data_IF_892627876999
#
_entry.id   IF_892627876999
#
_cell.length_a   1.000
_cell.length_b   1.000
_cell.length_c   1.000
_cell.angle_alpha   90.00
_cell.angle_beta   90.00
_cell.angle_gamma   90.00
#
_symmetry.space_group_name_H-M   'P 1'
#
loop_
_entity.id
_entity.type
_entity.pdbx_description
1 polymer ?
#
# COMPACT_ATOMS: atom_id res chain seq x y z
N UNK A 1 -16.87 -45.19 21.69
CA UNK A 1 -15.38 -44.29 22.15
C UNK A 1 -14.82 -43.52 21.30
N UNK A 2 -14.04 -44.45 20.37
CA UNK A 2 -13.33 -43.73 19.49
C UNK A 2 -13.88 -42.49 18.25
N UNK A 3 -15.40 -43.09 18.35
CA UNK A 3 -15.83 -41.62 16.98
C UNK A 3 -16.59 -40.54 18.47
N UNK A 4 -17.01 -40.35 19.32
CA UNK A 4 -17.12 -39.31 20.27
C UNK A 4 -15.75 -38.39 20.61
N UNK A 5 -14.54 -39.26 20.85
CA UNK A 5 -13.45 -38.68 20.68
C UNK A 5 -13.08 -37.85 19.47
N UNK A 6 -12.63 -38.21 18.52
CA UNK A 6 -13.15 -37.95 17.00
C UNK A 6 -13.83 -36.65 16.96
N UNK A 7 -15.02 -36.90 16.90
CA UNK A 7 -15.98 -35.58 17.14
C UNK A 7 -15.49 -34.41 17.73
N UNK A 8 -14.84 -34.44 18.70
CA UNK A 8 -14.84 -33.92 19.76
C UNK A 8 -13.68 -32.54 19.23
N UNK A 9 -12.27 -33.99 18.90
CA UNK A 9 -10.96 -32.99 18.35
C UNK A 9 -11.41 -32.34 16.97
N UNK A 10 -12.65 -33.23 15.69
CA UNK A 10 -12.93 -32.03 15.00
C UNK A 10 -13.51 -31.09 15.48
N UNK A 11 -14.48 -30.52 16.51
CA UNK A 11 -15.32 -29.59 16.85
C UNK A 11 -14.07 -28.59 17.18
N UNK A 12 -12.84 -29.15 18.10
CA UNK A 12 -11.86 -28.13 18.39
C UNK A 12 -11.11 -27.54 17.32
N UNK A 13 -10.69 -28.06 15.56
CA UNK A 13 -10.29 -27.62 14.89
C UNK A 13 -11.44 -26.72 13.96
N UNK A 14 -12.17 -27.50 13.97
CA UNK A 14 -13.37 -26.20 13.06
C UNK A 14 -13.18 -25.10 13.96
N UNK A 15 -13.64 -25.01 15.73
CA UNK A 15 -13.13 -23.61 16.18
C UNK A 15 -12.04 -22.83 15.66
N UNK A 16 -10.92 -23.50 15.92
CA UNK A 16 -10.00 -22.84 15.61
C UNK A 16 -9.62 -22.27 14.33
N UNK A 17 -10.14 -22.89 13.31
CA UNK A 17 -10.20 -21.98 11.79
C UNK A 17 -11.41 -21.40 11.90
N UNK A 18 -12.50 -21.07 12.29
CA UNK A 18 -13.46 -20.22 12.01
C UNK A 18 -12.26 -18.84 12.91
N UNK A 19 -12.13 -18.98 14.24
CA UNK A 19 -10.95 -18.12 14.83
C UNK A 19 -10.11 -17.25 14.03
N UNK A 20 -9.15 -17.85 13.18
CA UNK A 20 -8.53 -17.57 12.43
C UNK A 20 -8.95 -16.58 10.95
N UNK A 21 -9.89 -17.57 10.51
CA UNK A 21 -10.94 -16.67 9.53
C UNK A 21 -11.32 -15.30 9.66
N UNK A 22 -11.96 -15.84 10.75
CA UNK A 22 -12.45 -14.16 11.56
C UNK A 22 -11.67 -12.88 12.04
N UNK A 23 -10.16 -13.63 12.48
CA UNK A 23 -9.30 -12.45 12.78
C UNK A 23 -8.49 -12.36 11.43
N UNK A 24 -8.43 -12.91 10.24
CA UNK A 24 -8.11 -12.43 9.01
C UNK A 24 -9.39 -11.48 8.56
N UNK A 25 -10.31 -11.66 8.19
CA UNK A 25 -10.97 -10.42 7.82
C UNK A 25 -11.28 -9.76 9.32
N UNK A 26 -11.23 -9.20 10.01
CA UNK A 26 -11.01 -8.13 10.87
C UNK A 26 -10.05 -7.56 11.07
N UNK A 27 -8.98 -8.35 10.66
CA UNK A 27 -7.38 -7.28 10.06
C UNK A 27 -7.39 -6.73 8.63
N UNK A 28 -8.30 -7.30 7.69
CA UNK A 28 -8.29 -7.14 6.46
C UNK A 28 -9.10 -5.85 5.71
N UNK A 29 -10.37 -5.80 7.64
CA UNK A 29 -11.20 -4.62 7.61
C UNK A 29 -10.40 -3.35 7.97
N UNK A 30 -9.60 -3.77 9.29
CA UNK A 30 -8.90 -3.29 10.02
C UNK A 30 -7.96 -1.82 9.07
N UNK A 31 -6.93 -2.93 8.31
CA UNK A 31 -6.29 -2.58 7.22
C UNK A 31 -6.79 -1.31 6.03
N UNK A 32 -8.59 -2.10 5.56
CA UNK A 32 -8.87 -1.29 4.53
C UNK A 32 -9.25 0.15 5.34
N UNK A 33 -9.85 0.20 6.70
CA UNK A 33 -10.11 1.23 7.28
C UNK A 33 -8.76 2.74 7.21
N UNK A 34 -8.01 2.11 7.56
CA UNK A 34 -6.82 3.22 7.68
C UNK A 34 -6.55 3.45 7.01
N UNK A 35 -6.72 2.74 5.39
CA UNK A 35 -5.60 3.13 4.03
C UNK A 35 -6.41 4.15 3.96
N UNK A 36 -8.26 3.82 3.88
CA UNK A 36 -9.21 5.24 3.51
C UNK A 36 -8.83 6.60 4.05
N UNK A 37 -8.61 6.28 5.38
CA UNK A 37 -7.87 7.31 6.50
C UNK A 37 -6.39 7.87 6.15
N UNK A 38 -6.36 7.39 5.62
CA UNK A 38 -4.36 7.53 5.71
C UNK A 38 -4.50 8.32 4.57
N UNK A 39 -4.88 8.16 3.34
CA UNK A 39 -4.75 8.16 2.20
C UNK A 39 -5.98 8.66 0.68
N UNK A 40 -6.20 9.73 0.15
CA UNK A 40 -6.85 10.07 -0.55
C UNK A 40 -6.53 8.75 -2.38
N UNK A 41 -7.48 8.45 -2.38
CA UNK A 41 -6.99 7.74 -3.84
C UNK A 41 -7.19 8.46 -5.24
N UNK A 42 -6.64 8.93 -5.87
CA UNK A 42 -6.47 9.56 -7.43
C UNK A 42 -6.18 8.77 -8.06
N UNK A 43 -6.86 9.61 -9.37
CA UNK A 43 -6.79 8.79 -10.82
C UNK A 43 -6.15 9.90 -11.85
N UNK A 44 -5.53 8.96 -13.02
CA UNK A 44 -4.11 9.72 -13.63
C UNK A 44 -4.54 10.59 -13.71
N UNK A 45 -5.42 11.60 -13.92
CA UNK A 45 -5.72 13.15 -14.58
C UNK A 45 -5.60 14.06 -13.56
N UNK A 46 -5.90 13.37 -12.21
CA UNK A 46 -5.60 14.33 -10.90
C UNK A 46 -3.91 14.12 -10.91
N UNK A 47 -3.53 13.04 -10.98
CA UNK A 47 -2.26 12.45 -10.58
C UNK A 47 -1.12 13.65 -11.03
N UNK A 48 -1.39 13.58 -12.93
CA UNK A 48 -0.85 14.10 -14.06
C UNK A 48 -0.83 15.84 -13.26
N UNK A 49 -2.05 16.32 -13.12
CA UNK A 49 -2.04 17.53 -12.35
C UNK A 49 -1.13 18.51 -11.53
N UNK A 50 -0.41 17.39 -10.44
CA UNK A 50 -0.17 17.66 -9.53
C UNK A 50 1.83 17.24 -9.36
N UNK A 51 1.93 17.03 -10.56
CA UNK A 51 3.29 15.99 -10.78
C UNK A 51 4.13 17.01 -9.92
N UNK A 52 4.38 17.94 -10.83
CA UNK A 52 5.30 19.25 -10.64
C UNK A 52 5.46 20.23 -9.46
N UNK A 53 4.23 19.93 -8.33
CA UNK A 53 4.69 20.32 -7.28
C UNK A 53 4.26 19.26 -6.13
N UNK A 54 4.78 17.97 -6.35
CA UNK A 54 4.68 16.94 -5.28
C UNK A 54 5.72 15.90 -5.29
N UNK A 55 5.74 15.67 -4.32
CA UNK A 55 6.48 14.08 -4.01
C UNK A 55 6.28 12.95 -4.87
N UNK A 56 6.82 12.38 -5.82
CA UNK A 56 6.55 10.96 -6.19
C UNK A 56 7.48 9.86 -5.72
N UNK A 57 6.73 8.89 -5.35
CA UNK A 57 7.61 7.95 -4.96
C UNK A 57 6.72 6.84 -5.39
N UNK A 58 7.59 5.68 -6.28
CA UNK A 58 7.59 4.50 -6.49
C UNK A 58 7.83 4.15 -5.27
N UNK A 59 6.87 2.55 -5.04
CA UNK A 59 7.45 1.75 -3.60
C UNK A 59 7.63 0.36 -4.61
N UNK A 60 7.74 0.13 -5.43
CA UNK A 60 7.80 -0.89 -6.18
C UNK A 60 9.41 -1.62 -5.83
N UNK A 61 10.00 -2.15 -5.54
CA UNK A 61 11.35 -2.63 -5.80
C UNK A 61 12.23 -1.76 -7.33
N UNK A 62 13.01 -2.04 -6.52
CA UNK A 62 14.37 -1.14 -7.40
C UNK A 62 14.53 -1.78 -8.89
N UNK A 63 14.05 -2.95 -8.74
CA UNK A 63 14.32 -3.50 -10.90
C UNK A 63 13.43 -3.32 -11.26
N UNK A 64 11.96 -3.28 -10.76
CA UNK A 64 10.72 -2.67 -11.44
C UNK A 64 11.01 -1.33 -11.72
N UNK A 65 11.49 -0.30 -10.80
CA UNK A 65 11.62 0.32 -11.57
C UNK A 65 12.94 0.93 -12.61
N UNK A 66 13.63 0.42 -12.36
CA UNK A 66 14.91 0.64 -13.33
C UNK A 66 14.27 0.53 -14.74
N UNK A 67 13.44 -0.63 -14.36
CA UNK A 67 12.57 -1.69 -15.91
C UNK A 67 11.39 0.15 -16.67
N UNK A 68 11.11 0.91 -15.68
CA UNK A 68 10.35 1.57 -16.11
C UNK A 68 9.11 2.13 -14.85
N UNK A 69 9.54 3.62 -15.03
CA UNK A 69 8.39 4.15 -13.91
C UNK A 69 8.09 5.73 -14.28
N UNK A 70 7.31 6.44 -13.68
CA UNK A 70 6.96 7.55 -13.87
C UNK A 70 7.80 8.59 -13.33
N UNK A 71 7.88 9.48 -15.01
CA UNK A 71 8.66 10.07 -15.34
C UNK A 71 8.68 11.53 -14.06
N UNK A 72 9.87 11.49 -13.04
CA UNK A 72 9.50 12.04 -11.80
C UNK A 72 9.70 11.65 -10.82
N UNK A 73 9.56 10.02 -10.73
CA UNK A 73 9.29 9.42 -9.68
C UNK A 73 10.81 9.34 -9.17
N UNK A 74 10.65 9.29 -7.71
CA UNK A 74 11.71 8.74 -6.71
C UNK A 74 11.60 7.54 -6.15
N UNK A 75 12.45 6.16 -6.01
CA UNK A 75 12.34 5.08 -5.70
C UNK A 75 12.62 4.84 -4.07
N UNK A 76 11.34 4.61 -3.49
CA UNK A 76 11.89 4.20 -1.75
C UNK A 76 10.78 2.49 -1.75
N UNK A 77 11.74 1.44 -2.01
CA UNK A 77 11.30 0.09 -1.90
C UNK A 77 10.12 0.16 -0.83
N UNK A 78 9.15 -1.17 -1.22
CA UNK A 78 8.45 -1.05 0.45
C UNK A 78 9.38 -2.01 1.76
N UNK A 79 10.10 -2.82 1.12
CA UNK A 79 11.31 -3.45 2.00
C UNK A 79 11.75 -2.78 3.09
N UNK A 80 12.21 -1.15 2.37
CA UNK A 80 13.17 -0.29 2.57
C UNK A 80 12.34 1.18 3.45
N UNK A 81 10.78 1.13 3.06
CA UNK A 81 10.25 2.08 3.09
C UNK A 81 10.67 2.72 4.92
N UNK A 82 10.30 1.88 5.61
CA UNK A 82 10.15 2.69 6.90
C UNK A 82 11.35 2.99 7.61
N UNK A 83 12.69 3.23 6.76
CA UNK A 83 14.05 3.69 7.03
C UNK A 83 14.19 4.49 6.72
N UNK A 84 13.60 5.02 5.13
CA UNK A 84 13.68 5.59 4.37
C UNK A 84 12.57 7.40 4.83
N UNK A 85 11.72 6.92 5.37
CA UNK A 85 10.64 7.70 5.64
C UNK A 85 11.05 9.53 6.11
N UNK A 86 12.38 9.52 6.61
CA UNK A 86 12.95 10.36 7.74
C UNK A 86 13.52 11.47 6.40
N UNK A 87 13.93 10.98 5.11
CA UNK A 87 13.93 11.53 3.49
C UNK A 87 12.70 12.10 2.76
N UNK A 88 11.63 11.81 3.64
CA UNK A 88 10.23 12.39 2.78
C UNK A 88 10.00 13.65 3.30
N UNK A 89 9.94 14.51 2.58
CA UNK A 89 9.31 16.27 2.73
C UNK A 89 7.34 16.04 3.82
N UNK A 90 7.68 16.58 5.18
CA UNK A 90 6.48 17.10 5.53
C UNK A 90 5.17 18.27 4.83
N UNK A 91 6.28 19.21 4.45
CA UNK A 91 5.50 20.39 3.62
C UNK A 91 5.15 20.47 2.56
N UNK A 92 5.19 19.27 1.32
CA UNK A 92 4.86 18.90 0.37
C UNK A 92 3.93 17.58 0.13
N UNK A 93 3.10 17.71 -0.51
CA UNK A 93 1.82 16.49 -0.95
C UNK A 93 2.73 15.49 -1.05
N UNK A 94 2.48 14.38 -0.78
CA UNK A 94 3.32 12.86 -1.18
C UNK A 94 2.15 12.00 -2.26
N UNK A 95 2.46 11.35 -3.15
CA UNK A 95 1.76 10.80 -3.80
C UNK A 95 2.54 9.62 -4.49
N UNK A 96 1.96 8.39 -3.92
CA UNK A 96 2.53 7.27 -3.88
C UNK A 96 1.63 6.02 -4.95
N UNK A 97 2.86 5.36 -5.34
CA UNK A 97 2.21 4.21 -6.45
C UNK A 97 3.39 2.94 -6.55
N UNK A 98 2.70 1.83 -7.05
CA UNK A 98 3.24 1.07 -7.11
C UNK A 98 2.39 0.20 -8.68
N UNK A 99 2.62 -1.16 -8.44
CA UNK A 99 2.26 -1.54 -9.30
C UNK A 99 0.36 -1.58 -9.60
N UNK A 100 -0.25 -2.11 -8.39
CA UNK A 100 -1.70 -1.77 -8.37
C UNK A 100 -1.46 -0.53 -7.46
N UNK A 101 -2.15 -0.67 -6.03
CA UNK A 101 -2.32 0.36 -4.88
C UNK A 101 -2.18 -0.42 -3.43
N UNK A 102 -1.70 -1.70 -3.25
CA UNK A 102 -2.09 -2.25 -2.21
C UNK A 102 -1.07 -1.98 -1.04
N UNK A 103 0.52 -1.79 -1.95
CA UNK A 103 1.50 -1.61 -0.67
C UNK A 103 1.72 -0.18 -0.97
N UNK A 104 1.38 0.75 -1.87
CA UNK A 104 1.21 2.04 -1.83
C UNK A 104 0.66 2.47 -0.13
N UNK A 105 -1.19 1.50 -0.63
CA UNK A 105 -1.83 2.32 0.72
C UNK A 105 -1.35 1.59 1.99
N UNK A 106 -0.21 0.80 2.11
CA UNK A 106 0.47 0.61 3.54
C UNK A 106 1.32 1.46 3.55
N UNK A 107 2.08 1.80 2.58
CA UNK A 107 2.77 3.36 3.01
C UNK A 107 2.22 4.40 3.24
N UNK A 108 1.46 4.55 2.86
CA UNK A 108 0.50 5.95 2.97
C UNK A 108 -0.12 5.76 4.67
N UNK A 109 -0.42 4.21 5.36
CA UNK A 109 -0.36 4.38 6.58
C UNK A 109 0.71 4.52 7.45
N UNK A 110 1.84 3.88 7.11
CA UNK A 110 3.08 4.76 7.96
C UNK A 110 3.42 5.89 7.36
N UNK A 111 2.95 6.61 6.46
CA UNK A 111 3.46 8.34 6.62
C UNK A 111 2.14 8.80 7.49
N UNK A 112 0.91 8.30 7.68
CA UNK A 112 0.07 8.82 8.57
C UNK A 112 0.49 8.58 10.21
N UNK A 113 0.80 7.79 10.53
CA UNK A 113 1.79 7.53 11.59
C UNK A 113 2.69 8.54 11.88
N UNK A 114 3.46 8.58 10.90
CA UNK A 114 4.96 9.85 10.97
C UNK A 114 4.03 11.27 11.00
N UNK A 115 2.98 11.64 10.93
CA UNK A 115 2.28 13.08 10.81
C UNK A 115 2.10 13.82 9.99
N UNK A 116 1.91 12.92 8.77
CA UNK A 116 2.51 13.47 7.11
C UNK A 116 0.76 13.73 6.96
N UNK A 117 0.50 14.77 6.87
CA UNK A 117 -0.94 14.93 6.69
C UNK A 117 -1.48 14.84 4.88
N UNK A 118 -0.99 15.50 3.76
CA UNK A 118 -1.60 15.08 2.29
C UNK A 118 -0.81 14.17 1.80
N UNK A 119 -1.33 13.05 2.09
CA UNK A 119 -0.93 11.59 1.54
C UNK A 119 -1.88 10.93 0.07
N UNK A 120 -1.14 11.19 -1.10
CA UNK A 120 -2.23 10.28 -1.99
C UNK A 120 -1.47 9.22 -2.80
N UNK A 121 -2.27 8.27 -3.24
CA UNK A 121 -2.29 6.82 -3.77
C UNK A 121 -2.73 6.80 -5.37
N UNK A 122 -2.32 6.68 -6.38
CA UNK A 122 -2.67 6.32 -7.53
C UNK A 122 -3.72 5.38 -8.13
N UNK A 123 -4.78 5.28 -8.12
CA UNK A 123 -5.88 4.19 -8.34
C UNK A 123 -5.10 2.95 -8.98
N UNK A 124 -5.03 3.10 -10.52
CA UNK A 124 -4.31 2.03 -11.07
C UNK A 124 -2.99 1.58 -11.03
N UNK A 125 -2.28 2.58 -10.48
CA UNK A 125 -0.80 1.92 -10.47
C UNK A 125 0.04 2.05 -11.42
N UNK A 126 0.99 1.92 -11.32
CA UNK A 126 1.57 1.74 -12.74
C UNK A 126 1.00 0.92 -14.04
N UNK A 127 0.44 0.22 -13.63
CA UNK A 127 0.21 -1.07 -14.79
C UNK A 127 -1.13 -0.43 -15.40
N UNK A 128 -1.83 1.06 -15.17
CA UNK A 128 -3.08 1.61 -15.73
C UNK A 128 -2.16 2.95 -16.08
N UNK A 129 -1.13 3.47 -15.71
CA UNK A 129 -0.48 4.62 -16.22
C UNK A 129 -0.15 5.14 -17.78
N UNK A 130 -1.29 5.76 -18.13
CA UNK A 130 -0.78 6.73 -19.19
C UNK A 130 -0.29 8.05 -19.76
N UNK A 131 0.33 8.35 -18.51
CA UNK A 131 1.78 9.53 -18.58
C UNK A 131 2.64 9.26 -19.08
N UNK A 132 3.65 10.09 -19.02
CA UNK A 132 5.56 10.19 -19.39
C UNK A 132 6.37 8.92 -18.44
N UNK A 133 6.45 8.08 -19.02
CA UNK A 133 7.55 7.13 -17.84
C UNK A 133 9.21 7.28 -18.82
N UNK A 134 9.90 6.46 -17.93
CA UNK A 134 11.35 6.60 -18.10
C UNK A 134 11.99 5.54 -17.57
N UNK A 135 13.05 5.25 -18.10
CA UNK A 135 13.91 3.81 -17.62
C UNK A 135 15.44 4.31 -16.97
N UNK A 136 15.64 3.92 -16.70
CA UNK A 136 17.31 3.46 -15.89
C UNK A 136 18.08 2.80 -16.74
#
# INVERSE_FOLDING_TARGET
MLLGKAHSVLFWVDMILIIILLWMVINQVIIFVRSRRAAKIVDNEEFKKVMHHAQIIDVREEDSFKAGHILGARNIPFSQFKMYIGGIRKDMPVYLYEQGKALALRCAIMLKKEGFDKIFVLKGGYNKWDGKKKKN
#
